data_IF_738487595760
#
_entry.id   IF_738487595760
#
_cell.length_a   1.000
_cell.length_b   1.000
_cell.length_c   1.000
_cell.angle_alpha   90.00
_cell.angle_beta   90.00
_cell.angle_gamma   90.00
#
_symmetry.space_group_name_H-M   'P 1'
#
loop_
_entity.id
_entity.type
_entity.pdbx_description
1 polymer ?
#
# COMPACT_ATOMS: atom_id res chain seq x y z
N UNK A 1 -4.86 -16.43 8.28
CA UNK A 1 -5.46 -16.66 6.91
C UNK A 1 -6.85 -15.57 6.32
N UNK A 2 -5.99 -14.32 5.53
CA UNK A 2 -7.00 -13.40 5.12
C UNK A 2 -8.20 -13.75 4.23
N UNK A 3 -9.22 -13.53 5.20
CA UNK A 3 -10.63 -14.30 4.92
C UNK A 3 -10.94 -13.84 3.39
N UNK A 4 -11.58 -14.16 2.79
CA UNK A 4 -11.82 -14.15 1.01
C UNK A 4 -12.72 -13.21 0.93
N UNK A 5 -13.33 -12.43 1.89
CA UNK A 5 -13.94 -10.90 2.18
C UNK A 5 -12.96 -10.25 1.91
N UNK A 6 -11.71 -10.30 3.33
CA UNK A 6 -10.43 -9.61 3.06
C UNK A 6 -9.91 -9.30 1.62
N UNK A 7 -9.75 -10.16 1.01
CA UNK A 7 -9.00 -10.01 -0.42
C UNK A 7 -10.04 -9.10 -0.94
N UNK A 8 -11.74 -8.90 -1.78
CA UNK A 8 -12.14 -8.70 -2.28
C UNK A 8 -12.44 -6.99 -1.88
N UNK A 9 -12.27 -7.03 -0.60
CA UNK A 9 -12.40 -5.76 0.25
C UNK A 9 -11.23 -5.29 -0.22
N UNK A 10 -9.61 -5.47 -0.23
CA UNK A 10 -8.65 -5.27 -0.45
C UNK A 10 -8.53 -4.81 -1.68
N UNK A 11 -8.73 -5.54 -2.45
CA UNK A 11 -9.12 -5.15 -4.19
C UNK A 11 -10.02 -3.75 -4.60
N UNK A 12 -10.79 -3.81 -4.15
CA UNK A 12 -11.55 -2.39 -4.41
C UNK A 12 -11.07 -1.29 -3.69
N UNK A 13 -10.83 -1.58 -2.21
CA UNK A 13 -9.74 -0.32 -1.67
C UNK A 13 -8.65 0.63 -2.42
N UNK A 14 -7.78 -0.90 -3.17
CA UNK A 14 -6.49 -0.51 -4.14
C UNK A 14 -7.22 0.18 -4.96
N UNK A 15 -8.10 -0.34 -5.59
CA UNK A 15 -8.08 -0.02 -7.13
C UNK A 15 -9.00 1.85 -6.88
N UNK A 16 -9.85 1.98 -5.56
CA UNK A 16 -9.86 3.23 -5.58
C UNK A 16 -8.74 4.49 -5.36
N UNK A 17 -7.73 3.68 -4.31
CA UNK A 17 -6.28 4.41 -3.92
C UNK A 17 -5.43 4.41 -5.53
N UNK A 18 -5.37 3.48 -6.05
CA UNK A 18 -3.71 3.66 -7.30
C UNK A 18 -4.65 3.78 -8.45
N UNK A 19 -6.31 4.13 -8.49
CA UNK A 19 -7.25 4.55 -9.48
C UNK A 19 -7.23 3.70 -10.64
N UNK A 20 -7.21 2.16 -10.35
CA UNK A 20 -7.27 1.08 -11.25
C UNK A 20 -8.61 0.48 -11.21
N UNK A 21 -9.50 1.28 -12.06
CA UNK A 21 -10.61 0.15 -12.23
C UNK A 21 -10.82 -1.16 -12.78
N UNK A 22 -9.79 -1.21 -13.09
CA UNK A 22 -9.70 -2.47 -14.43
C UNK A 22 -9.25 -3.88 -13.10
N UNK A 23 -9.31 -3.25 -11.88
CA UNK A 23 -9.01 -4.31 -10.95
C UNK A 23 -7.41 -5.22 -10.93
N UNK A 24 -7.32 -5.29 -9.42
CA UNK A 24 -6.14 -6.05 -9.18
C UNK A 24 -6.64 -7.37 -9.16
N UNK A 25 -5.11 -8.51 -9.28
CA UNK A 25 -5.67 -10.04 -9.56
C UNK A 25 -5.07 -10.39 -8.27
N UNK A 26 -5.66 -11.72 -7.38
CA UNK A 26 -5.86 -12.12 -6.24
C UNK A 26 -4.41 -11.60 -6.03
N UNK A 27 -3.39 -12.36 -6.66
CA UNK A 27 -1.98 -12.69 -6.54
C UNK A 27 -1.14 -11.14 -6.00
N UNK A 28 -1.63 -10.19 -6.63
CA UNK A 28 -1.33 -9.21 -6.56
C UNK A 28 -1.74 -8.22 -5.20
N UNK A 29 -3.16 -8.15 -4.92
CA UNK A 29 -4.05 -8.27 -3.79
C UNK A 29 -3.04 -8.83 -2.67
N UNK A 30 -2.93 -10.05 -2.44
CA UNK A 30 -2.32 -10.60 -1.27
C UNK A 30 -1.01 -10.34 -0.77
N UNK A 31 -0.27 -9.39 -1.81
CA UNK A 31 0.69 -9.04 -1.25
C UNK A 31 0.62 -7.84 -0.19
N UNK A 32 -0.65 -7.15 -0.06
CA UNK A 32 -1.03 -5.74 0.82
C UNK A 32 -1.54 -6.36 1.53
N UNK A 33 -2.58 -7.43 1.26
CA UNK A 33 -3.80 -7.94 2.60
C UNK A 33 -3.58 -8.01 3.89
N UNK A 34 -2.23 -7.74 4.50
CA UNK A 34 -1.52 -7.29 5.53
C UNK A 34 -2.18 -6.13 6.24
N UNK A 35 -2.75 -5.20 5.44
CA UNK A 35 -3.08 -4.23 5.83
C UNK A 35 -4.88 -4.45 5.42
N UNK A 36 -5.59 -4.95 6.61
CA UNK A 36 -6.75 -5.08 6.80
C UNK A 36 -7.36 -3.89 6.59
N UNK A 37 -9.02 -3.90 6.49
CA UNK A 37 -10.18 -3.47 6.82
C UNK A 37 -9.90 -2.34 8.70
N UNK A 38 -10.06 -3.46 9.39
CA UNK A 38 -9.63 -2.85 10.82
C UNK A 38 -8.04 -2.28 11.05
N UNK A 39 -7.20 -2.89 10.95
CA UNK A 39 -5.67 -1.99 10.86
C UNK A 39 -5.77 -0.66 10.20
N UNK A 40 -6.50 -0.41 8.83
CA UNK A 40 -7.00 1.45 9.06
C UNK A 40 -7.97 1.94 8.98
N UNK A 41 -8.77 0.99 9.62
CA UNK A 41 -9.84 1.88 10.50
C UNK A 41 -9.18 2.40 12.02
N UNK A 42 -8.37 1.73 12.44
CA UNK A 42 -8.05 1.91 13.76
C UNK A 42 -6.45 2.70 13.78
N UNK A 43 -6.02 3.02 12.54
CA UNK A 43 -5.35 4.49 12.17
C UNK A 43 -5.88 5.59 12.63
N UNK A 44 -5.27 6.89 13.14
CA UNK A 44 -5.92 8.10 13.44
C UNK A 44 -5.95 8.49 11.50
N UNK A 45 -6.91 9.03 11.49
CA UNK A 45 -7.24 9.75 10.07
C UNK A 45 -6.13 10.28 9.48
N UNK A 46 -5.57 10.94 10.17
CA UNK A 46 -4.42 11.78 9.41
C UNK A 46 -3.10 11.01 8.81
N UNK A 47 -2.31 9.88 9.92
CA UNK A 47 -2.02 9.14 9.37
C UNK A 47 -2.08 7.84 8.39
N UNK A 48 -3.28 7.88 8.38
CA UNK A 48 -4.05 6.79 7.15
C UNK A 48 -3.94 7.77 5.59
N UNK A 49 -3.82 8.68 5.90
CA UNK A 49 -4.61 9.65 4.74
C UNK A 49 -2.83 9.51 4.37
N UNK A 50 -2.01 10.03 5.08
CA UNK A 50 -0.90 10.16 4.91
C UNK A 50 -0.02 8.58 4.46
N UNK A 51 -0.20 7.66 5.08
CA UNK A 51 0.11 6.19 4.25
C UNK A 51 -0.20 6.03 3.30
N UNK A 52 -1.83 5.91 2.79
CA UNK A 52 -2.30 5.73 1.62
C UNK A 52 -1.93 6.75 0.39
N UNK A 53 -1.61 8.10 0.69
CA UNK A 53 -0.99 8.94 -0.13
C UNK A 53 0.31 8.36 -0.68
N UNK A 54 1.21 8.34 0.44
CA UNK A 54 2.93 7.66 0.24
C UNK A 54 2.42 6.47 -0.77
N UNK A 55 1.55 5.09 -0.34
CA UNK A 55 1.42 3.78 -0.62
C UNK A 55 1.50 4.55 -2.33
N UNK A 56 0.29 5.15 -2.45
CA UNK A 56 -0.65 5.22 -4.00
C UNK A 56 0.93 6.12 -4.90
N UNK A 57 1.43 6.73 -4.46
CA UNK A 57 2.42 7.39 -5.05
C UNK A 57 3.78 6.42 -5.22
N UNK A 58 4.23 5.88 -4.87
CA UNK A 58 5.22 4.92 -4.66
C UNK A 58 4.86 3.76 -5.65
N UNK A 59 3.51 3.15 -5.66
CA UNK A 59 3.44 2.28 -6.26
C UNK A 59 3.18 2.85 -7.83
N UNK A 60 2.43 3.89 -7.97
CA UNK A 60 2.76 4.67 -9.32
C UNK A 60 4.11 4.92 -10.10
N UNK A 61 4.63 5.30 -9.16
CA UNK A 61 5.77 5.75 -9.69
C UNK A 61 7.12 4.32 -9.68
N UNK A 62 6.71 3.41 -9.16
CA UNK A 62 7.47 1.87 -9.40
C UNK A 62 6.70 1.35 -11.08
N UNK A 63 5.48 1.61 -11.17
CA UNK A 63 4.13 1.40 -11.87
C UNK A 63 5.14 2.13 -13.72
N UNK A 64 5.23 3.41 -13.74
CA UNK A 64 5.46 4.64 -14.67
C UNK A 64 6.94 4.61 -14.50
N UNK A 65 7.92 3.33 -13.81
CA UNK A 65 8.79 3.27 -14.21
C UNK A 65 9.64 1.89 -14.92
N UNK A 66 8.59 1.12 -15.16
CA UNK A 66 8.33 -0.39 -15.89
C UNK A 66 7.82 -0.03 -17.15
N UNK A 67 7.50 1.65 -17.87
CA UNK A 67 7.12 1.90 -19.23
C UNK A 67 6.45 3.05 -19.03
N UNK A 68 6.60 4.00 -20.14
CA UNK A 68 5.96 5.22 -20.76
C UNK A 68 4.23 5.42 -20.24
N UNK A 69 3.99 5.62 -19.12
CA UNK A 69 2.24 5.70 -19.15
C UNK A 69 1.62 5.96 -20.16
N UNK A 70 0.13 6.47 -19.63
CA UNK A 70 -0.75 6.73 -20.75
C UNK A 70 -0.39 7.92 -21.72
N UNK A 71 0.61 8.79 -20.79
CA UNK A 71 0.82 9.95 -21.25
C UNK A 71 1.46 10.29 -22.48
N UNK A 72 2.35 8.86 -23.13
CA UNK A 72 2.98 8.56 -24.59
C UNK A 72 1.72 7.89 -25.87
N UNK A 73 0.59 7.57 -25.06
CA UNK A 73 -0.77 6.80 -25.98
C UNK A 73 -0.56 5.41 -25.72
N UNK A 74 0.13 4.81 -25.13
CA UNK A 74 0.75 3.74 -24.79
C UNK A 74 -0.38 2.69 -23.73
N UNK A 75 -0.50 1.62 -23.51
CA UNK A 75 -1.47 1.03 -22.16
C UNK A 75 -0.88 1.23 -21.15
N UNK A 76 -1.35 1.96 -20.09
CA UNK A 76 -0.47 1.48 -18.92
C UNK A 76 -0.24 0.21 -18.68
N UNK A 77 1.32 -0.12 -18.04
CA UNK A 77 1.20 -1.34 -17.38
C UNK A 77 0.27 -1.82 -16.16
N UNK A 78 -0.07 -3.22 -15.90
CA UNK A 78 -0.67 -3.47 -14.48
C UNK A 78 0.02 -3.43 -13.68
N UNK A 79 -0.79 -3.08 -12.48
CA UNK A 79 0.45 -2.90 -11.03
C UNK A 79 0.77 -4.49 -11.01
N UNK A 80 1.81 -4.72 -10.38
CA UNK A 80 2.58 -6.03 -9.69
C UNK A 80 2.99 -6.11 -8.53
N UNK A 81 2.73 -7.01 -7.91
CA UNK A 81 3.05 -7.30 -6.52
C UNK A 81 4.59 -6.29 -6.03
N UNK A 82 5.53 -6.59 -6.50
CA UNK A 82 6.57 -5.37 -6.97
C UNK A 82 6.36 -3.72 -6.48
N UNK A 83 5.28 -3.61 -7.68
CA UNK A 83 4.88 -1.94 -7.38
C UNK A 83 4.17 -1.91 -5.56
N UNK A 84 3.26 -2.66 -5.41
CA UNK A 84 2.53 -2.89 -4.06
C UNK A 84 3.58 -3.09 -2.40
N UNK A 85 4.48 -3.73 -2.77
CA UNK A 85 6.05 -4.23 -2.29
C UNK A 85 6.38 -2.57 -1.72
N UNK A 86 6.73 -2.07 -2.96
CA UNK A 86 7.61 -0.35 -3.05
C UNK A 86 6.23 0.33 -2.44
N UNK A 87 4.77 0.15 -2.65
CA UNK A 87 4.08 1.06 -1.70
C UNK A 87 3.74 0.84 -0.37
N UNK A 88 3.97 -0.05 -0.10
CA UNK A 88 4.18 -0.72 1.68
C UNK A 88 5.39 0.10 2.51
N UNK A 89 6.94 -0.27 1.19
CA UNK A 89 8.07 0.30 2.18
C UNK A 89 7.67 2.13 2.51
N UNK A 90 6.86 2.19 1.11
CA UNK A 90 7.12 3.71 1.31
C UNK A 90 6.17 4.28 2.70
N UNK A 91 4.59 3.61 3.18
CA UNK A 91 3.87 3.89 3.66
C UNK A 91 4.51 3.37 5.16
N UNK A 92 5.56 2.85 5.46
CA UNK A 92 6.18 2.17 6.29
C UNK A 92 6.91 3.28 7.08
N UNK A 93 7.82 3.76 5.23
CA UNK A 93 8.55 5.11 5.83
C UNK A 93 7.90 6.04 6.27
N UNK A 94 6.49 6.22 5.87
CA UNK A 94 5.86 7.52 6.33
C UNK A 94 5.35 7.56 7.89
N UNK A 95 4.90 6.11 8.20
CA UNK A 95 4.70 6.09 9.85
C UNK A 95 5.77 6.25 10.85
N UNK A 96 7.12 5.58 10.08
CA UNK A 96 8.38 6.03 11.21
C UNK A 96 9.20 7.19 10.79
N UNK A 97 8.57 8.27 9.64
CA UNK A 97 8.57 9.54 9.82
C UNK A 97 7.68 10.36 10.45
N UNK A 98 6.60 9.87 11.45
CA UNK A 98 5.93 10.42 12.19
C UNK A 98 6.60 10.08 13.71
N UNK A 99 6.68 11.41 14.82
CA UNK A 99 7.59 10.84 15.39
C UNK A 99 6.82 10.61 16.71
N UNK A 100 7.32 9.11 17.11
CA UNK A 100 6.49 8.58 18.07
C UNK A 100 5.63 8.93 19.46
N UNK A 101 5.86 10.22 19.80
CA UNK A 101 4.93 11.28 20.45
C UNK A 101 3.59 11.16 19.90
N UNK A 102 3.32 11.43 19.03
CA UNK A 102 2.37 11.67 17.79
C UNK A 102 1.60 10.29 17.13
N UNK A 103 3.10 9.20 17.35
CA UNK A 103 2.25 8.16 16.25
C UNK A 103 0.85 7.57 17.29
N UNK A 104 0.11 6.80 16.67
CA UNK A 104 -0.94 6.01 17.34
C UNK A 104 -0.60 4.69 17.93
N UNK A 105 -0.96 4.17 18.97
CA UNK A 105 -0.59 2.85 19.33
C UNK A 105 -1.09 1.59 18.60
N UNK A 106 -1.86 1.92 16.99
CA UNK A 106 -1.67 0.84 15.77
C UNK A 106 -0.50 0.99 15.25
N UNK A 107 -0.23 2.08 14.87
CA UNK A 107 0.80 2.48 13.77
C UNK A 107 2.03 2.16 14.34
N UNK A 108 2.51 1.92 15.77
CA UNK A 108 3.48 1.50 16.71
C UNK A 108 3.43 -0.06 16.22
N UNK A 109 2.19 -0.72 16.38
CA UNK A 109 1.89 -2.45 16.25
C UNK A 109 1.92 -2.61 15.07
N UNK A 110 1.76 -2.11 14.05
CA UNK A 110 1.80 -1.90 12.67
C UNK A 110 3.55 -2.18 12.42
N UNK A 111 4.24 -1.42 13.20
CA UNK A 111 5.53 -1.08 12.55
C UNK A 111 6.29 -2.72 13.43
N UNK A 112 5.65 -3.12 14.01
CA UNK A 112 6.15 -4.06 15.45
C UNK A 112 6.25 -5.60 15.08
N UNK A 113 4.53 -5.88 14.16
CA UNK A 113 4.59 -6.88 13.48
C UNK A 113 4.97 -6.87 12.39
N UNK A 114 5.38 -5.60 11.87
CA UNK A 114 5.67 -5.94 10.42
C UNK A 114 7.16 -6.83 10.27
N UNK A 115 7.01 -7.86 10.44
CA UNK A 115 8.28 -8.67 9.85
C UNK A 115 8.56 -9.02 8.46
N UNK A 116 8.67 -7.44 7.90
CA UNK A 116 9.48 -7.12 6.72
C UNK A 116 11.18 -6.69 7.09
N UNK A 117 11.72 -7.62 6.04
CA UNK A 117 13.39 -7.29 6.04
C UNK A 117 13.84 -5.93 6.41
N UNK A 118 14.22 -5.79 7.30
CA UNK A 118 14.89 -4.21 7.68
C UNK A 118 16.15 -4.17 6.23
N UNK A 119 15.80 -2.87 4.83
CA UNK A 119 17.29 -2.70 4.17
C UNK A 119 18.08 -2.26 4.84
N UNK A 120 18.58 -3.83 4.86
CA UNK A 120 20.36 -3.17 4.49
C UNK A 120 21.00 -3.32 6.44
N UNK A 121 21.48 -3.93 7.25
CA UNK A 121 22.83 -3.68 7.63
C UNK A 121 23.69 -3.49 6.68
#
# INVERSE_FOLDING_TARGET
MADMQDITWTKKQLGEILGEDRGLDDRTASAVAMFGPDDLAELQIRERDAVLQAFAQAARASRDARGPGAAEGGARPSYTPKDLERGLSAARATLEAVPASERSEKAEALLADCHCPVPGG
#
